data_IF_803796133466
#
_entry.id   IF_803796133466
#
_cell.length_a   1.000
_cell.length_b   1.000
_cell.length_c   1.000
_cell.angle_alpha   90.00
_cell.angle_beta   90.00
_cell.angle_gamma   90.00
#
_symmetry.space_group_name_H-M   'P 1'
#
loop_
_entity.id
_entity.type
_entity.pdbx_description
1 polymer ?
#
# COMPACT_ATOMS: atom_id res chain seq x y z
N UNK A 1 -6.86 -14.69 -0.29
CA UNK A 1 -5.55 -14.42 -0.07
C UNK A 1 -4.98 -15.06 1.61
N UNK A 2 -4.11 -15.43 0.95
CA UNK A 2 -3.08 -16.26 1.57
C UNK A 2 -2.40 -15.20 2.80
N UNK A 3 -3.21 -13.93 3.31
CA UNK A 3 -2.41 -13.28 4.51
C UNK A 3 -1.40 -12.25 3.87
N UNK A 4 -1.66 -11.22 2.65
CA UNK A 4 -0.95 -10.24 2.37
C UNK A 4 -1.41 -9.04 3.22
N UNK A 5 -0.94 -7.82 3.34
CA UNK A 5 -1.32 -6.56 3.85
C UNK A 5 -1.15 -5.74 2.39
N UNK A 6 -0.50 -5.64 1.82
CA UNK A 6 -0.27 -4.83 0.63
C UNK A 6 0.27 -5.25 -0.30
N UNK A 7 0.76 -4.84 -1.42
CA UNK A 7 1.42 -4.50 -2.78
C UNK A 7 2.01 -3.45 -2.73
N UNK A 8 3.60 -3.85 -3.36
CA UNK A 8 4.15 -2.20 -3.66
C UNK A 8 4.56 -2.14 -5.14
N UNK A 9 4.61 -1.41 -5.85
CA UNK A 9 4.62 -1.54 -7.42
C UNK A 9 5.48 -0.42 -7.99
N UNK A 10 6.40 -0.49 -9.28
CA UNK A 10 6.49 1.13 -9.32
C UNK A 10 5.05 1.66 -9.97
N UNK A 11 4.95 1.19 -11.07
CA UNK A 11 3.29 1.35 -11.91
C UNK A 11 2.29 0.31 -11.98
N UNK A 12 1.23 0.37 -11.81
CA UNK A 12 0.06 -0.60 -12.12
C UNK A 12 -0.45 -0.29 -13.15
N UNK A 13 0.34 -0.83 -14.51
CA UNK A 13 -0.53 -1.02 -15.97
C UNK A 13 -1.96 -0.94 -16.43
N UNK A 14 -2.25 -1.33 -15.71
CA UNK A 14 -4.14 -1.70 -15.14
C UNK A 14 -4.87 -1.61 -14.39
N UNK A 15 -5.81 -0.36 -13.98
CA UNK A 15 -6.78 -0.30 -13.66
C UNK A 15 -7.17 -1.20 -12.71
N UNK A 16 -7.81 -2.22 -13.23
CA UNK A 16 -8.27 -3.86 -13.12
C UNK A 16 -7.63 -4.45 -11.94
N UNK A 17 -6.44 -4.56 -12.44
CA UNK A 17 -5.54 -5.69 -11.40
C UNK A 17 -5.26 -4.48 -9.66
N UNK A 18 -5.08 -2.90 -10.02
CA UNK A 18 -4.84 -2.25 -8.42
C UNK A 18 -6.44 -2.22 -8.22
N UNK A 19 -7.79 -2.32 -8.84
CA UNK A 19 -9.21 -2.79 -8.20
C UNK A 19 -9.27 -3.78 -7.35
N UNK A 20 -8.62 -4.84 -8.49
CA UNK A 20 -8.92 -6.08 -7.17
C UNK A 20 -7.94 -6.23 -5.88
N UNK A 21 -6.90 -5.64 -5.83
CA UNK A 21 -6.37 -5.80 -4.97
C UNK A 21 -6.73 -5.06 -3.57
N UNK A 22 -7.38 -3.65 -3.75
CA UNK A 22 -8.22 -2.81 -3.45
C UNK A 22 -9.58 -3.89 -2.54
N UNK A 23 -10.35 -4.10 -3.76
CA UNK A 23 -11.35 -5.89 -3.33
C UNK A 23 -10.89 -6.45 -2.60
N UNK A 24 -9.57 -7.10 -2.40
CA UNK A 24 -9.31 -7.80 -1.92
C UNK A 24 -8.90 -7.66 -0.33
N UNK A 25 -8.75 -6.37 -0.23
CA UNK A 25 -7.92 -6.00 1.30
C UNK A 25 -6.97 -5.37 1.14
N UNK A 26 -6.01 -5.26 -0.11
CA UNK A 26 -4.57 -4.89 0.19
C UNK A 26 -4.54 -3.43 -0.01
N UNK A 27 -3.45 -2.69 0.42
CA UNK A 27 -3.13 -1.22 0.27
C UNK A 27 -2.29 -1.31 -1.11
N UNK A 28 -2.64 -0.50 -2.32
CA UNK A 28 -1.91 -0.47 -3.62
C UNK A 28 -0.72 0.49 -3.45
N UNK A 29 0.17 0.65 -3.35
CA UNK A 29 1.23 1.43 -2.88
C UNK A 29 2.28 1.37 -4.19
N UNK A 30 2.45 2.75 -4.52
CA UNK A 30 3.22 2.63 -5.79
C UNK A 30 5.20 3.40 -5.25
N UNK A 31 6.06 3.32 -5.58
CA UNK A 31 7.47 3.56 -5.28
C UNK A 31 8.23 4.60 -6.62
N UNK A 32 8.95 5.52 -6.36
CA UNK A 32 9.72 6.08 -7.43
C UNK A 32 10.38 4.71 -7.92
N UNK A 33 11.11 4.46 -8.91
CA UNK A 33 11.95 3.80 -9.92
C UNK A 33 13.42 3.49 -9.21
N UNK A 34 13.56 4.89 -8.74
CA UNK A 34 15.41 4.69 -8.06
C UNK A 34 14.92 4.07 -6.54
N UNK A 35 13.91 3.90 -5.88
CA UNK A 35 13.84 3.61 -4.87
C UNK A 35 13.65 1.89 -4.58
N UNK A 36 13.93 1.24 -6.13
CA UNK A 36 13.73 -0.50 -6.33
C UNK A 36 14.60 -1.33 -5.79
N UNK A 37 15.87 -0.54 -5.78
CA UNK A 37 17.15 -0.63 -5.14
C UNK A 37 17.17 -0.91 -3.57
N UNK A 38 15.73 -0.25 -2.58
CA UNK A 38 16.18 -0.10 -1.41
C UNK A 38 15.27 -1.44 -1.24
N UNK A 39 14.51 -2.08 -1.39
CA UNK A 39 14.20 -3.16 -1.54
C UNK A 39 14.82 -5.25 -2.04
N UNK A 40 14.66 -5.53 -0.77
CA UNK A 40 15.45 -7.20 -1.28
C UNK A 40 14.32 -8.25 -0.90
N UNK A 41 14.35 -9.49 -0.97
CA UNK A 41 13.95 -10.11 -0.36
C UNK A 41 14.36 -10.59 1.16
N UNK A 42 13.36 -10.85 1.86
CA UNK A 42 13.33 -11.42 3.50
C UNK A 42 13.82 -9.94 4.19
N UNK A 43 14.09 -9.01 3.76
CA UNK A 43 13.20 -7.07 4.38
C UNK A 43 12.02 -7.04 4.86
N UNK A 44 12.09 -6.62 6.10
CA UNK A 44 10.74 -6.08 6.40
C UNK A 44 10.27 -4.80 6.10
N UNK A 45 9.02 -4.23 5.86
CA UNK A 45 8.43 -3.01 5.41
C UNK A 45 7.56 -2.60 6.50
N UNK A 46 8.48 -1.57 7.17
CA UNK A 46 7.56 -0.60 8.53
C UNK A 46 6.47 0.79 8.30
N UNK A 47 5.33 0.48 7.91
CA UNK A 47 4.87 1.77 7.76
C UNK A 47 3.70 2.24 8.90
N UNK A 48 4.64 3.09 9.97
CA UNK A 48 3.65 4.27 10.64
C UNK A 48 2.77 4.53 10.09
N UNK A 49 1.60 4.55 10.70
CA UNK A 49 0.62 5.62 10.69
C UNK A 49 -0.68 5.78 8.82
N UNK A 50 -0.04 4.40 8.62
CA UNK A 50 -0.84 3.87 7.27
C UNK A 50 -2.38 4.23 7.39
N UNK A 51 -3.38 3.40 8.18
CA UNK A 51 -4.58 4.10 8.45
C UNK A 51 -5.16 5.50 8.51
N UNK A 52 -4.34 6.19 9.29
CA UNK A 52 -4.56 7.45 8.94
C UNK A 52 -4.06 8.57 7.56
N UNK A 53 -3.18 7.57 6.99
CA UNK A 53 -3.08 7.92 5.79
C UNK A 53 -3.70 7.93 4.73
N UNK A 54 -4.44 6.74 4.83
CA UNK A 54 -5.88 5.86 3.90
C UNK A 54 -6.81 7.23 4.01
N UNK A 55 -7.00 7.54 5.30
CA UNK A 55 -8.02 8.14 5.93
C UNK A 55 -8.35 9.39 6.03
N UNK A 56 -7.68 10.11 5.93
CA UNK A 56 -7.04 11.36 5.28
C UNK A 56 -6.47 11.87 3.89
N UNK A 57 -7.04 10.74 3.01
CA UNK A 57 -6.85 10.74 1.78
C UNK A 57 -5.19 11.81 1.11
N UNK A 58 -4.90 11.33 2.18
CA UNK A 58 -3.03 11.06 1.74
C UNK A 58 -2.40 10.50 0.63
N UNK A 59 -1.55 11.64 -0.37
CA UNK A 59 -0.92 11.00 -1.36
C UNK A 59 -0.06 10.37 -1.45
N UNK A 60 0.81 10.51 -0.12
CA UNK A 60 2.20 9.42 0.43
C UNK A 60 2.24 9.55 1.68
N UNK A 61 3.23 8.24 2.56
CA UNK A 61 3.40 8.54 3.17
C UNK A 61 4.44 7.63 3.65
N UNK A 62 5.13 7.70 4.97
CA UNK A 62 6.50 7.33 4.68
C UNK A 62 6.77 6.25 5.30
N UNK A 63 7.85 5.47 5.45
CA UNK A 63 7.86 4.18 5.25
C UNK A 63 9.33 3.77 5.50
N UNK A 64 9.75 2.72 5.93
CA UNK A 64 10.95 2.52 6.31
C UNK A 64 11.30 0.85 5.74
N UNK A 65 12.26 0.42 5.49
CA UNK A 65 12.78 -1.02 4.86
C UNK A 65 13.64 -1.59 6.17
N UNK A 66 13.39 -1.78 6.60
CA UNK A 66 14.22 -2.77 7.64
C UNK A 66 14.84 -3.74 7.47
N UNK A 67 16.25 -3.90 7.55
CA UNK A 67 17.76 -4.98 7.07
C UNK A 67 18.50 -5.07 8.28
N UNK A 68 19.09 -6.11 7.79
CA UNK A 68 20.32 -6.85 8.98
C UNK A 68 21.02 -5.76 9.33
N UNK A 69 21.50 -4.25 8.64
CA UNK A 69 22.41 -3.52 8.43
C UNK A 69 21.52 -2.03 8.80
N UNK A 70 20.98 -2.18 9.24
CA UNK A 70 19.86 -0.69 9.63
C UNK A 70 18.43 -0.35 8.81
N UNK A 71 18.07 0.93 8.81
CA UNK A 71 16.51 1.31 8.38
C UNK A 71 16.64 1.91 7.26
N UNK A 72 16.30 2.16 6.09
CA UNK A 72 16.43 2.79 5.03
C UNK A 72 14.88 3.30 4.64
N UNK A 73 14.72 4.71 4.48
CA UNK A 73 13.59 5.48 4.46
C UNK A 73 13.31 5.11 2.75
N UNK A 74 11.65 4.93 3.15
CA UNK A 74 11.30 5.08 1.48
C UNK A 74 9.99 5.52 1.36
N UNK A 75 9.49 6.34 0.38
CA UNK A 75 8.34 7.33 0.09
C UNK A 75 7.72 6.02 -0.31
N UNK A 76 6.28 5.44 0.19
CA UNK A 76 4.81 5.06 -0.51
C UNK A 76 3.96 6.37 -1.16
N UNK A 77 3.69 5.87 -2.15
CA UNK A 77 2.87 6.64 -2.60
C UNK A 77 1.13 5.92 -2.46
N UNK A 78 0.04 6.80 -2.49
CA UNK A 78 -1.09 5.76 -2.27
C UNK A 78 -2.07 6.80 -4.04
N UNK A 79 -1.48 6.87 -4.48
CA UNK A 79 -1.93 7.29 -6.20
C UNK A 79 -2.69 6.77 -6.49
N UNK A 80 -3.72 7.59 -6.95
CA UNK A 80 -5.33 7.76 -7.75
C UNK A 80 -6.40 6.92 -7.15
N UNK A 81 -6.19 6.62 -5.51
CA UNK A 81 -7.24 6.19 -4.36
C UNK A 81 -8.40 6.85 -4.79
N UNK A 82 -9.47 6.57 -5.38
CA UNK A 82 -11.27 7.55 -4.71
C UNK A 82 -11.27 7.25 -3.46
N UNK A 83 -12.49 8.07 -3.26
CA UNK A 83 -12.93 8.04 -1.68
C UNK A 83 -13.14 6.76 -1.30
N UNK A 84 -14.49 6.23 -2.47
CA UNK A 84 -14.89 4.71 -2.14
C UNK A 84 -13.48 3.40 -2.33
N UNK A 85 -12.97 3.76 -2.88
CA UNK A 85 -11.42 2.79 -2.63
C UNK A 85 -10.98 2.64 -1.53
N UNK A 86 -10.97 4.06 -0.86
CA UNK A 86 -10.54 4.01 0.35
C UNK A 86 -11.18 3.53 1.65
N UNK A 87 -12.37 3.83 1.50
CA UNK A 87 -13.63 3.37 2.38
C UNK A 87 -13.32 1.72 2.32
N UNK A 88 -13.19 1.28 1.01
CA UNK A 88 -12.69 -0.21 0.90
C UNK A 88 -12.02 -0.90 1.62
N UNK A 89 -10.73 -0.15 2.00
CA UNK A 89 -9.58 -0.18 1.93
C UNK A 89 -9.78 -0.31 4.14
N UNK A 90 -10.61 1.17 4.74
CA UNK A 90 -10.86 1.21 5.82
C UNK A 90 -11.58 0.00 6.11
N UNK A 91 -12.57 -0.60 5.60
CA UNK A 91 -13.27 -1.96 5.90
C UNK A 91 -12.53 -2.87 5.62
N UNK A 92 -11.31 -3.26 4.93
CA UNK A 92 -10.73 -4.27 5.35
C UNK A 92 -11.09 -5.22 3.74
N UNK A 93 -11.97 -5.06 2.97
CA UNK A 93 -12.10 -5.55 1.72
C UNK A 93 -13.80 -4.88 1.48
N UNK A 94 -13.76 -5.25 -0.21
CA UNK A 94 -15.00 -4.90 -0.86
C UNK A 94 -16.02 -5.98 -0.13
N UNK A 95 -16.42 -6.93 0.43
CA UNK A 95 -17.31 -7.81 1.04
C UNK A 95 -17.54 -6.98 2.26
N UNK A 96 -16.42 -6.68 3.11
CA UNK A 96 -16.80 -6.05 4.75
C UNK A 96 -17.20 -4.42 4.40
N UNK A 97 -17.16 -4.02 3.06
CA UNK A 97 -17.48 -2.73 2.85
C UNK A 97 -19.34 -2.56 2.44
N UNK A 98 -19.57 -3.62 1.60
CA UNK A 98 -20.82 -3.74 1.54
C UNK A 98 -21.85 -4.41 3.02
N UNK A 99 -21.09 -4.90 4.08
CA UNK A 99 -21.93 -5.77 4.82
C UNK A 99 -21.96 -4.57 5.54
N UNK A 100 -21.40 -3.07 6.14
CA UNK A 100 -21.88 -2.31 6.73
C UNK A 100 -23.12 -2.13 6.59
#
# INVERSE_FOLDING_TARGET
MLGGDANVAIEYATKRYRSNLINWGLVPFTIAESDTNKFATDDYLYIPGVRVAVESGAKTVQAYVIKATGKVAVELKLENLSQDERDVILAGCLINYYAQ
#
